data_IF_910683224847
#
_entry.id   IF_910683224847
#
_cell.length_a   1.000
_cell.length_b   1.000
_cell.length_c   1.000
_cell.angle_alpha   90.00
_cell.angle_beta   90.00
_cell.angle_gamma   90.00
#
_symmetry.space_group_name_H-M   'P 1'
#
loop_
_entity.id
_entity.type
_entity.pdbx_description
1 polymer ?
#
# COMPACT_ATOMS: atom_id res chain seq x y z
N UNK A 1 10.51 20.01 -4.77
CA UNK A 1 11.22 21.31 -5.50
C UNK A 1 12.49 22.02 -4.87
N UNK A 2 13.11 22.18 -3.83
CA UNK A 2 14.27 22.05 -3.71
C UNK A 2 15.58 21.57 -3.98
N UNK A 3 15.44 20.11 -4.00
CA UNK A 3 16.44 19.11 -4.65
C UNK A 3 17.05 19.43 -5.80
N UNK A 4 15.87 19.68 -7.09
CA UNK A 4 16.42 19.44 -8.36
C UNK A 4 17.33 20.97 -8.50
N UNK A 5 17.35 22.31 -7.63
CA UNK A 5 17.58 23.43 -7.55
C UNK A 5 18.93 23.31 -7.12
N UNK A 6 19.58 22.63 -6.22
CA UNK A 6 20.92 22.33 -5.60
C UNK A 6 21.99 22.27 -7.10
N UNK A 7 21.39 20.52 -7.25
CA UNK A 7 22.42 20.28 -8.35
C UNK A 7 22.54 21.08 -9.82
N UNK A 8 21.26 21.68 -10.35
CA UNK A 8 21.09 22.71 -11.48
C UNK A 8 21.66 24.14 -11.16
N UNK A 9 21.88 24.60 -9.63
CA UNK A 9 22.78 25.71 -9.43
C UNK A 9 24.14 25.14 -9.64
N UNK A 10 24.51 23.92 -8.99
CA UNK A 10 26.05 23.92 -9.18
C UNK A 10 26.18 23.24 -11.09
N UNK A 11 25.62 23.20 -11.46
CA UNK A 11 25.60 22.58 -13.12
C UNK A 11 25.89 24.05 -14.00
N UNK A 12 24.97 24.73 -13.33
CA UNK A 12 24.92 26.03 -14.06
C UNK A 12 26.41 26.73 -13.47
N UNK A 13 27.03 27.04 -11.99
CA UNK A 13 28.19 28.01 -11.97
C UNK A 13 29.02 26.81 -12.15
N UNK A 14 29.10 25.48 -12.41
CA UNK A 14 30.01 25.07 -13.21
C UNK A 14 30.35 25.58 -14.58
N UNK A 15 28.78 25.43 -15.30
CA UNK A 15 28.97 25.90 -16.83
C UNK A 15 29.89 27.23 -17.12
N UNK A 16 29.33 28.25 -16.22
CA UNK A 16 29.77 29.34 -16.14
C UNK A 16 31.69 29.92 -16.08
N UNK A 17 32.00 28.43 -14.94
CA UNK A 17 33.88 28.53 -14.67
C UNK A 17 34.28 27.98 -15.51
N UNK A 18 33.76 26.89 -16.83
CA UNK A 18 34.23 26.52 -17.98
C UNK A 18 34.05 27.32 -19.03
N UNK A 19 32.94 28.14 -19.39
CA UNK A 19 32.47 29.73 -19.87
C UNK A 19 33.18 30.33 -19.72
N UNK A 20 33.88 30.86 -18.85
CA UNK A 20 34.92 31.81 -18.35
C UNK A 20 36.69 31.22 -18.76
N UNK A 21 36.69 30.14 -18.42
CA UNK A 21 38.37 29.62 -19.46
C UNK A 21 38.09 29.61 -19.96
N UNK A 22 37.36 29.56 -21.17
CA UNK A 22 36.99 29.83 -22.70
C UNK A 22 37.39 30.98 -23.22
N UNK A 23 36.45 32.03 -23.17
CA UNK A 23 36.48 33.58 -23.19
C UNK A 23 37.61 34.08 -22.71
N UNK A 24 38.61 33.88 -21.63
CA UNK A 24 39.74 33.59 -20.94
C UNK A 24 40.70 33.32 -21.76
N UNK A 25 41.19 31.86 -22.33
CA UNK A 25 41.82 31.36 -23.55
C UNK A 25 41.84 32.04 -24.76
N UNK A 26 41.00 32.72 -25.05
CA UNK A 26 40.86 33.34 -26.62
C UNK A 26 41.57 34.97 -26.54
N UNK A 27 41.69 35.27 -25.37
CA UNK A 27 42.91 36.32 -25.12
C UNK A 27 44.08 36.40 -24.53
N UNK A 28 44.15 34.79 -23.59
CA UNK A 28 45.93 34.96 -23.15
C UNK A 28 46.38 33.73 -23.96
N UNK A 29 46.18 33.19 -24.95
CA UNK A 29 46.74 32.06 -25.44
C UNK A 29 46.07 30.68 -24.44
N UNK A 30 46.34 29.56 -25.03
CA UNK A 30 45.61 28.29 -24.98
C UNK A 30 46.39 27.56 -23.51
N UNK A 31 47.65 27.77 -23.11
CA UNK A 31 49.14 27.11 -22.71
C UNK A 31 48.98 28.48 -21.62
N UNK A 32 47.96 29.10 -21.59
CA UNK A 32 48.15 30.36 -20.78
C UNK A 32 47.73 29.10 -18.78
N UNK A 33 48.43 29.36 -17.97
CA UNK A 33 48.50 28.18 -16.66
C UNK A 33 46.85 28.76 -15.81
N UNK A 34 46.10 29.76 -16.29
CA UNK A 34 44.90 30.20 -15.92
C UNK A 34 43.96 29.38 -16.04
N UNK A 35 43.98 29.75 -17.64
CA UNK A 35 43.13 28.82 -17.86
C UNK A 35 43.11 26.90 -17.79
N UNK A 36 44.32 26.45 -17.64
CA UNK A 36 44.29 25.19 -17.16
C UNK A 36 43.70 24.83 -16.02
N UNK A 37 44.31 25.95 -15.29
CA UNK A 37 43.24 25.55 -13.38
C UNK A 37 41.81 25.94 -13.73
N UNK A 38 41.08 26.83 -14.53
CA UNK A 38 39.68 27.03 -14.32
C UNK A 38 38.97 26.07 -15.33
N UNK A 39 39.73 25.46 -16.22
CA UNK A 39 39.44 23.92 -17.02
C UNK A 39 39.03 23.10 -15.99
N UNK A 40 40.46 22.92 -15.33
CA UNK A 40 40.53 22.01 -14.67
C UNK A 40 39.59 21.97 -12.78
N UNK A 41 39.54 22.84 -12.15
CA UNK A 41 38.74 23.40 -11.65
C UNK A 41 37.29 23.20 -11.49
N UNK A 42 36.79 23.63 -12.56
CA UNK A 42 35.48 23.45 -13.52
C UNK A 42 35.04 22.16 -13.90
N UNK A 43 35.75 21.22 -14.53
CA UNK A 43 35.67 19.79 -14.54
C UNK A 43 35.77 18.98 -13.00
N UNK A 44 36.46 19.63 -11.76
CA UNK A 44 36.35 19.08 -10.90
C UNK A 44 34.75 19.27 -10.27
N UNK A 45 34.23 20.40 -9.84
CA UNK A 45 33.04 20.61 -9.57
C UNK A 45 32.09 19.92 -10.39
N UNK A 46 32.04 20.07 -11.73
CA UNK A 46 31.34 19.54 -12.50
C UNK A 46 31.16 17.58 -11.95
N UNK A 47 32.17 17.01 -12.06
CA UNK A 47 32.53 15.94 -11.57
C UNK A 47 31.54 15.43 -10.10
N UNK A 48 31.88 16.46 -8.57
CA UNK A 48 31.35 16.34 -7.33
C UNK A 48 29.40 16.40 -7.71
N UNK A 49 29.51 17.55 -8.68
CA UNK A 49 28.04 17.74 -8.72
C UNK A 49 27.14 16.56 -9.47
N UNK A 50 27.61 16.32 -10.39
CA UNK A 50 26.79 14.65 -11.01
C UNK A 50 26.70 14.02 -10.21
N UNK A 51 28.18 13.57 -9.57
CA UNK A 51 28.38 12.27 -8.66
C UNK A 51 27.15 12.22 -7.26
N UNK A 52 27.23 13.82 -6.57
CA UNK A 52 25.84 14.15 -5.46
C UNK A 52 24.79 13.74 -6.05
N UNK A 53 24.08 14.14 -7.09
CA UNK A 53 23.04 13.88 -8.00
C UNK A 53 22.69 12.89 -8.43
N UNK A 54 23.69 11.63 -8.76
CA UNK A 54 23.47 10.56 -9.53
C UNK A 54 23.55 9.39 -8.21
N UNK A 55 24.10 10.14 -6.84
CA UNK A 55 23.39 9.50 -5.53
C UNK A 55 22.41 10.11 -4.57
N UNK A 56 21.97 11.14 -4.71
CA UNK A 56 20.83 11.33 -4.56
C UNK A 56 20.11 10.41 -4.87
N UNK A 57 20.10 10.40 -6.10
CA UNK A 57 18.77 9.91 -7.10
C UNK A 57 18.70 8.34 -6.93
N UNK A 58 19.48 7.41 -6.46
CA UNK A 58 20.00 6.55 -6.14
C UNK A 58 19.45 5.91 -4.79
N UNK A 59 19.42 7.27 -3.53
CA UNK A 59 18.94 6.90 -2.36
C UNK A 59 17.30 7.41 -2.24
N UNK A 60 16.95 7.66 -3.31
CA UNK A 60 15.48 8.54 -3.40
C UNK A 60 14.92 7.43 -3.71
N UNK A 61 15.18 6.28 -4.85
CA UNK A 61 15.14 5.28 -5.56
C UNK A 61 14.82 3.81 -4.67
N UNK A 62 15.57 3.32 -4.04
CA UNK A 62 16.04 2.74 -2.98
C UNK A 62 14.77 3.11 -1.84
N UNK A 63 14.48 4.35 -1.40
CA UNK A 63 13.80 4.62 -0.20
C UNK A 63 12.15 4.50 -0.96
N UNK A 64 12.03 5.28 -2.23
CA UNK A 64 10.58 4.88 -2.65
C UNK A 64 10.45 3.29 -2.67
N UNK A 65 11.29 2.38 -3.20
CA UNK A 65 11.03 1.03 -3.26
C UNK A 65 10.77 0.49 -1.72
N UNK A 66 11.16 0.57 -0.25
CA UNK A 66 11.47 0.35 0.81
C UNK A 66 9.88 0.63 0.96
N UNK A 67 9.94 2.00 1.06
CA UNK A 67 8.51 2.11 1.03
C UNK A 67 6.87 2.08 0.44
N UNK A 68 7.51 1.57 -0.53
CA UNK A 68 6.51 0.60 -1.71
C UNK A 68 5.70 -0.54 -0.99
N UNK A 69 7.31 -1.57 -0.63
CA UNK A 69 7.26 -2.66 0.26
C UNK A 69 6.45 -2.40 1.66
N UNK A 70 6.53 -1.21 2.12
CA UNK A 70 5.88 -1.10 3.45
C UNK A 70 4.76 -0.73 3.13
N UNK A 71 4.25 0.05 2.50
CA UNK A 71 2.79 0.12 1.81
C UNK A 71 2.58 -1.12 1.43
N UNK A 72 2.34 -2.20 0.82
CA UNK A 72 2.07 -3.19 0.05
C UNK A 72 1.92 -4.25 1.46
N UNK A 73 3.11 -4.28 2.12
CA UNK A 73 2.60 -5.15 3.96
C UNK A 73 1.46 -4.30 4.79
N UNK A 74 1.41 -3.18 4.51
CA UNK A 74 0.19 -2.41 5.49
C UNK A 74 -0.94 -3.10 4.90
N UNK A 75 -1.01 -2.77 3.78
CA UNK A 75 -2.25 -3.16 2.54
C UNK A 75 -3.01 -4.62 3.13
N UNK A 76 -1.47 -5.48 2.52
CA UNK A 76 -1.85 -7.05 3.01
C UNK A 76 -2.39 -7.22 4.41
N UNK A 77 -1.77 -7.00 5.41
CA UNK A 77 -2.59 -6.88 6.64
C UNK A 77 -3.72 -6.35 7.39
N UNK A 78 -4.05 -5.72 6.17
CA UNK A 78 -6.01 -4.83 6.02
C UNK A 78 -6.70 -5.69 5.50
N UNK A 79 -6.02 -6.67 4.54
CA UNK A 79 -6.82 -7.26 4.24
C UNK A 79 -7.08 -8.44 4.46
N UNK A 80 -5.49 -9.05 5.06
CA UNK A 80 -5.22 -10.09 6.48
C UNK A 80 -6.75 -10.64 7.85
N UNK A 81 -6.85 -9.01 7.95
CA UNK A 81 -7.89 -8.60 9.07
C UNK A 81 -9.16 -8.90 8.32
N UNK A 82 -9.26 -8.30 7.37
CA UNK A 82 -11.19 -7.87 7.11
C UNK A 82 -11.21 -9.46 6.47
N UNK A 83 -10.47 -10.53 5.99
CA UNK A 83 -10.90 -11.72 5.62
C UNK A 83 -10.90 -12.86 6.95
N UNK A 84 -9.87 -12.26 8.02
CA UNK A 84 -10.52 -13.40 9.00
C UNK A 84 -11.62 -12.46 9.75
N UNK A 85 -11.86 -11.59 9.82
CA UNK A 85 -13.70 -10.81 10.29
C UNK A 85 -14.46 -11.52 9.25
N UNK A 86 -14.08 -11.56 8.28
CA UNK A 86 -15.58 -12.53 6.93
C UNK A 86 -15.35 -13.82 7.39
N UNK A 87 -14.36 -13.90 6.65
CA UNK A 87 -14.77 -15.76 6.13
C UNK A 87 -14.02 -16.31 7.33
N UNK A 88 -13.10 -15.86 8.32
CA UNK A 88 -12.54 -16.68 9.35
C UNK A 88 -10.94 -17.32 9.07
N UNK A 89 -10.94 -18.23 9.80
CA UNK A 89 -9.14 -18.89 9.56
C UNK A 89 -8.54 -18.47 10.75
N UNK A 90 -7.10 -19.25 10.88
CA UNK A 90 -6.87 -18.92 12.23
C UNK A 90 -6.28 -17.22 11.76
N UNK A 91 -5.51 -16.88 12.78
CA UNK A 91 -5.61 -15.71 13.40
C UNK A 91 -3.91 -14.88 12.44
N UNK A 92 -3.36 -15.42 12.14
CA UNK A 92 -2.26 -15.74 11.29
C UNK A 92 -2.38 -16.64 10.09
N UNK A 93 -3.01 -15.64 9.01
CA UNK A 93 -3.18 -16.24 7.79
C UNK A 93 -2.10 -15.78 6.67
N UNK A 94 -1.74 -16.88 5.93
CA UNK A 94 -0.63 -17.20 4.85
C UNK A 94 -0.82 -16.05 3.80
N UNK A 95 -0.31 -16.11 2.43
CA UNK A 95 -1.22 -15.18 1.78
C UNK A 95 -1.77 -16.00 0.62
N UNK A 96 -1.07 -17.57 0.63
CA UNK A 96 -1.91 -18.37 -0.11
C UNK A 96 -3.31 -19.01 0.26
N UNK A 97 -3.35 -19.06 1.68
CA UNK A 97 -4.04 -19.22 2.16
C UNK A 97 -5.63 -18.03 2.39
N UNK A 98 -5.28 -16.76 2.64
CA UNK A 98 -5.79 -15.57 2.09
C UNK A 98 -6.51 -15.62 0.66
N UNK A 99 -6.06 -16.21 -0.41
CA UNK A 99 -6.55 -16.22 -1.55
C UNK A 99 -7.62 -17.99 -1.59
N UNK A 100 -6.58 -18.91 -1.36
CA UNK A 100 -7.31 -20.14 -0.81
C UNK A 100 -8.99 -19.59 -0.09
N UNK A 101 -9.04 -18.68 0.67
CA UNK A 101 -10.26 -18.20 1.27
C UNK A 101 -11.11 -17.87 0.73
N UNK A 102 -10.76 -16.61 0.04
CA UNK A 102 -11.03 -15.76 -1.15
C UNK A 102 -12.08 -16.69 -2.06
N UNK A 103 -11.24 -17.81 -2.72
CA UNK A 103 -12.09 -18.45 -3.88
C UNK A 103 -13.00 -19.49 -3.28
N UNK A 104 -13.26 -19.60 -1.69
CA UNK A 104 -14.16 -20.49 -1.56
C UNK A 104 -15.26 -19.70 -0.98
N UNK A 105 -15.36 -18.58 -0.79
CA UNK A 105 -16.42 -17.35 -0.70
C UNK A 105 -17.43 -17.74 -1.71
N UNK A 106 -19.10 -17.50 -1.15
CA UNK A 106 -19.75 -17.87 -1.80
C UNK A 106 -20.68 -16.75 -1.93
N UNK A 107 -21.54 -16.63 -2.75
CA UNK A 107 -22.63 -15.40 -3.66
C UNK A 107 -23.36 -15.02 -2.19
N UNK A 108 -24.00 -16.19 -1.34
CA UNK A 108 -24.67 -15.86 -0.12
C UNK A 108 -23.89 -15.80 1.12
N UNK A 109 -22.74 -15.30 1.32
CA UNK A 109 -21.92 -15.56 2.61
C UNK A 109 -22.30 -14.06 2.84
N UNK A 110 -22.56 -13.95 4.08
CA UNK A 110 -23.43 -12.58 5.03
C UNK A 110 -22.25 -11.58 4.88
N UNK A 111 -22.57 -10.52 4.55
CA UNK A 111 -21.89 -9.21 4.84
C UNK A 111 -22.53 -8.13 5.69
N UNK A 112 -22.73 -8.21 6.33
CA UNK A 112 -23.22 -7.52 8.34
C UNK A 112 -22.81 -6.21 7.89
N UNK A 113 -23.38 -4.71 8.35
CA UNK A 113 -23.14 -3.68 8.49
C UNK A 113 -21.77 -3.52 8.97
N UNK A 114 -20.86 -4.16 9.87
CA UNK A 114 -19.53 -3.92 10.40
C UNK A 114 -19.05 -4.82 9.56
N UNK A 115 -18.65 -5.47 9.07
CA UNK A 115 -17.62 -5.55 7.69
C UNK A 115 -17.98 -4.92 6.42
N UNK A 116 -18.68 -4.59 6.07
CA UNK A 116 -19.10 -3.65 5.21
C UNK A 116 -18.57 -2.60 5.02
N UNK A 117 -18.13 -2.11 6.39
CA UNK A 117 -17.44 -0.62 7.26
C UNK A 117 -16.00 -1.03 7.33
N UNK A 118 -15.76 -2.28 7.28
CA UNK A 118 -14.38 -2.61 7.33
C UNK A 118 -13.77 -2.79 5.98
N UNK A 119 -14.78 -3.01 4.68
CA UNK A 119 -14.71 -3.09 3.31
C UNK A 119 -14.35 -1.54 3.06
N UNK A 120 -15.00 -1.23 3.69
CA UNK A 120 -15.11 0.65 2.97
C UNK A 120 -13.82 1.16 3.08
N UNK A 121 -13.51 0.85 4.97
CA UNK A 121 -11.98 1.53 5.37
C UNK A 121 -11.13 1.11 4.28
N UNK A 122 -10.84 0.13 4.32
CA UNK A 122 -9.91 -0.80 3.04
C UNK A 122 -9.78 -0.33 1.82
N UNK A 123 -10.76 0.34 1.17
CA UNK A 123 -10.80 0.88 0.20
C UNK A 123 -11.05 2.42 0.13
N UNK A 124 -11.38 3.10 1.10
CA UNK A 124 -10.72 4.43 1.54
C UNK A 124 -9.24 4.88 1.57
N UNK A 125 -8.63 3.85 2.86
CA UNK A 125 -7.21 3.81 2.88
C UNK A 125 -6.33 4.07 1.58
N UNK A 126 -6.94 2.87 1.03
CA UNK A 126 -6.29 2.26 -0.30
C UNK A 126 -6.57 3.39 -1.58
N UNK A 127 -7.40 4.26 -1.71
CA UNK A 127 -7.56 5.44 -2.65
C UNK A 127 -6.74 6.81 -1.77
N UNK A 128 -6.72 6.86 -0.54
CA UNK A 128 -5.51 8.10 -0.11
C UNK A 128 -4.39 7.84 -0.02
N UNK A 129 -3.77 6.55 -0.26
CA UNK A 129 -2.53 6.20 -0.32
C UNK A 129 -2.31 6.23 -2.07
N UNK A 130 -3.53 5.88 -3.15
CA UNK A 130 -3.29 6.42 -4.56
C UNK A 130 -2.63 7.66 -4.61
N UNK A 131 -2.98 8.75 -3.62
CA UNK A 131 -2.52 10.07 -3.48
C UNK A 131 -1.28 10.60 -2.66
N UNK A 132 -1.04 9.78 -2.04
CA UNK A 132 -0.49 10.29 -0.47
C UNK A 132 1.29 9.68 -1.16
N UNK A 133 1.45 8.27 -1.64
CA UNK A 133 2.16 7.58 -1.75
C UNK A 133 2.49 6.93 -3.05
N UNK A 134 2.20 7.87 -4.49
CA UNK A 134 2.28 7.86 -5.51
C UNK A 134 3.36 7.47 -6.21
N UNK A 135 5.32 7.93 -5.88
CA UNK A 135 6.20 8.07 -5.74
C UNK A 135 6.55 6.58 -5.49
N UNK A 136 6.09 5.45 -4.25
CA UNK A 136 6.46 4.50 -3.95
C UNK A 136 5.62 3.52 -4.73
N UNK A 137 4.25 3.93 -5.59
CA UNK A 137 3.21 3.15 -6.05
C UNK A 137 3.95 2.43 -7.12
N UNK A 138 4.23 3.79 -7.72
CA UNK A 138 5.01 3.69 -9.10
C UNK A 138 6.75 3.34 -8.90
N UNK A 139 7.31 3.16 -8.01
CA UNK A 139 8.28 2.04 -8.00
C UNK A 139 8.10 0.87 -8.45
N UNK A 140 7.22 0.57 -7.95
CA UNK A 140 6.95 -1.32 -8.08
C UNK A 140 5.85 -1.42 -9.42
N UNK A 141 6.04 -2.31 -9.60
CA UNK A 141 5.06 -2.56 -11.16
C UNK A 141 4.07 -3.45 -10.29
N UNK A 142 2.65 -2.98 -10.70
CA UNK A 142 1.19 -3.67 -10.27
C UNK A 142 0.94 -2.91 -9.11
N UNK A 143 1.77 -2.62 -8.08
CA UNK A 143 1.37 -1.95 -7.27
C UNK A 143 0.26 -0.75 -7.29
N UNK A 144 -0.12 0.18 -7.82
CA UNK A 144 -0.57 1.32 -8.65
C UNK A 144 -2.23 0.41 -9.10
N UNK A 145 -1.71 -0.17 -9.85
CA UNK A 145 -3.14 -1.40 -9.97
C UNK A 145 -4.01 -1.70 -8.73
N UNK A 146 -3.24 -2.48 -8.05
CA UNK A 146 -3.71 -3.04 -6.95
C UNK A 146 -4.33 -2.43 -5.60
N UNK A 147 -3.73 -1.18 -5.83
CA UNK A 147 -4.68 -0.08 -5.02
C UNK A 147 -5.63 0.62 -5.42
N UNK A 148 -5.83 0.79 -6.96
CA UNK A 148 -7.25 1.25 -7.60
C UNK A 148 -8.05 0.12 -7.70
N UNK A 149 -7.64 -1.85 -7.86
CA UNK A 149 -8.55 -2.25 -7.14
C UNK A 149 -9.34 -2.05 -5.81
N UNK A 150 -8.53 -2.30 -5.11
CA UNK A 150 -8.75 -2.16 -3.84
C UNK A 150 -9.80 -1.01 -3.60
N UNK A 151 -8.97 0.18 -4.23
CA UNK A 151 -10.25 1.37 -3.60
C UNK A 151 -11.30 1.63 -4.47
N UNK A 152 -11.98 0.25 -5.33
CA UNK A 152 -13.73 -0.11 -5.40
C UNK A 152 -13.98 -0.41 -4.46
N UNK A 153 -13.66 -0.88 -3.31
CA UNK A 153 -14.56 -1.26 -2.06
C UNK A 153 -14.90 -0.19 -1.78
N UNK A 154 -14.30 0.82 -1.49
CA UNK A 154 -15.09 2.29 -1.52
C UNK A 154 -16.52 2.47 -2.19
N UNK A 155 -16.83 1.74 -3.10
CA UNK A 155 -18.29 2.10 -3.91
C UNK A 155 -19.40 0.32 -3.15
N UNK A 156 -18.88 -0.09 -2.32
CA UNK A 156 -19.56 -1.28 -1.45
C UNK A 156 -20.69 -0.91 -1.42
N UNK A 157 -21.27 0.02 -1.18
CA UNK A 157 -22.47 0.32 -0.35
C UNK A 157 -23.21 1.79 -1.90
N UNK A 158 -22.65 1.69 -2.87
CA UNK A 158 -23.05 3.48 -3.67
C UNK A 158 -24.30 2.82 -4.03
N UNK A 159 -25.24 3.82 -4.52
CA UNK A 159 -26.88 3.49 -4.69
C UNK A 159 -27.55 2.35 -4.67
N UNK A 160 -27.56 2.33 -3.08
CA UNK A 160 -28.24 1.57 -2.41
C UNK A 160 -28.35 -0.44 -2.22
N UNK A 161 -27.61 -0.36 -3.63
CA UNK A 161 -27.28 -1.71 -3.70
C UNK A 161 -25.86 -2.34 -3.05
N UNK A 162 -25.83 -3.24 -2.54
CA UNK A 162 -24.47 -4.11 -1.77
C UNK A 162 -24.00 -4.98 -2.65
N UNK A 163 -22.75 -4.59 -3.03
CA UNK A 163 -22.03 -5.63 -3.69
C UNK A 163 -22.28 -6.73 -3.16
N UNK A 164 -22.04 -8.04 -3.98
CA UNK A 164 -22.49 -9.18 -3.61
C UNK A 164 -21.20 -10.08 -3.18
N UNK A 165 -21.24 -10.80 -2.13
CA UNK A 165 -19.85 -11.25 -1.36
C UNK A 165 -19.04 -12.03 -2.49
N UNK A 166 -19.44 -12.05 -3.66
CA UNK A 166 -17.87 -13.06 -4.71
C UNK A 166 -17.38 -11.86 -5.09
N UNK A 167 -18.24 -10.88 -5.21
CA UNK A 167 -17.72 -9.57 -6.02
C UNK A 167 -16.78 -8.98 -5.05
N UNK A 168 -16.83 -8.70 -3.82
CA UNK A 168 -16.00 -8.42 -2.78
C UNK A 168 -14.75 -8.86 -2.97
N UNK A 169 -15.08 -10.70 -2.87
CA UNK A 169 -13.91 -11.94 -2.98
C UNK A 169 -13.60 -11.85 -4.00
N UNK A 170 -13.43 -11.51 -5.13
CA UNK A 170 -12.85 -11.00 -6.44
C UNK A 170 -11.87 -9.73 -6.66
N UNK A 171 -12.43 -8.45 -5.62
CA UNK A 171 -11.78 -7.55 -5.57
C UNK A 171 -10.56 -7.49 -4.98
N UNK A 172 -10.64 -8.05 -3.48
CA UNK A 172 -9.87 -8.81 -2.56
C UNK A 172 -8.80 -9.29 -3.12
N UNK A 173 -9.32 -10.74 -4.12
CA UNK A 173 -8.02 -11.50 -4.61
C UNK A 173 -7.41 -10.95 -5.75
N UNK A 174 -7.88 -10.00 -6.63
CA UNK A 174 -6.78 -9.59 -7.16
C UNK A 174 -6.30 -8.42 -6.48
N UNK A 175 -6.16 -8.03 -5.68
CA UNK A 175 -5.00 -6.71 -4.82
C UNK A 175 -4.37 -8.32 -3.96
N UNK A 176 -4.82 -8.69 -3.86
CA UNK A 176 -3.44 -9.74 -2.71
C UNK A 176 -2.85 -10.15 -3.95
N UNK A 177 -3.11 -10.92 -5.37
CA UNK A 177 -2.46 -11.42 -5.77
C UNK A 177 -1.22 -10.10 -6.29
N UNK A 178 -1.88 -8.93 -7.04
CA UNK A 178 -0.83 -8.08 -6.52
C UNK A 178 0.17 -7.03 -6.09
N UNK A 179 -0.39 -7.67 -4.75
CA UNK A 179 0.32 -7.16 -3.17
C UNK A 179 1.46 -8.22 -3.13
N UNK A 180 1.30 -9.66 -3.30
CA UNK A 180 1.82 -10.52 -3.35
C UNK A 180 3.25 -10.93 -4.42
N UNK A 181 2.58 -10.66 -5.55
CA UNK A 181 4.00 -10.52 -6.59
C UNK A 181 5.07 -8.96 -5.99
N UNK A 182 4.34 -7.97 -5.52
CA UNK A 182 5.44 -7.09 -5.08
C UNK A 182 6.39 -7.17 -3.58
N UNK A 183 5.66 -8.50 -2.80
CA UNK A 183 6.34 -8.70 -1.60
C UNK A 183 6.89 -9.93 -2.07
N UNK A 184 7.34 -10.25 -3.14
CA UNK A 184 7.81 -12.08 -3.46
C UNK A 184 7.19 -13.17 -2.21
N UNK A 185 5.53 -12.94 -1.92
CA UNK A 185 5.15 -13.74 -1.73
C UNK A 185 3.96 -14.99 -2.80
N UNK A 186 3.86 -16.24 -2.25
CA UNK A 186 3.19 -16.70 -2.88
C UNK A 186 1.92 -16.39 -3.40
N UNK A 187 2.01 -16.23 -4.90
CA UNK A 187 0.45 -16.21 -5.96
C UNK A 187 -0.79 -16.82 -6.14
N UNK A 188 -0.21 -18.20 -5.84
CA UNK A 188 -1.19 -19.53 -5.69
C UNK A 188 -2.02 -19.72 -4.49
N UNK A 189 -3.18 -20.16 -4.89
CA UNK A 189 -4.20 -20.23 -3.78
C UNK A 189 -4.05 -21.88 -3.46
N UNK A 190 -4.03 -22.10 -2.03
CA UNK A 190 -4.34 -22.91 -1.34
C UNK A 190 -5.35 -23.74 -1.76
N UNK A 191 -5.88 -24.73 -2.29
CA UNK A 191 -6.95 -25.73 -2.31
C UNK A 191 -7.90 -25.61 -1.23
N UNK A 192 -8.79 -24.61 -1.32
CA UNK A 192 -9.85 -24.53 -0.49
C UNK A 192 -10.67 -25.87 0.49
N UNK A 193 -10.26 -27.00 0.02
CA UNK A 193 -10.86 -28.24 0.85
C UNK A 193 -10.08 -28.73 1.65
N UNK A 194 -8.63 -27.65 2.29
CA UNK A 194 -7.78 -27.85 3.18
C UNK A 194 -8.27 -26.50 4.01
N UNK A 195 -9.23 -25.80 4.39
CA UNK A 195 -9.66 -24.61 5.13
C UNK A 195 -10.59 -24.98 5.56
N UNK A 196 -10.41 -25.60 6.48
CA UNK A 196 -11.39 -26.15 7.13
C UNK A 196 -12.09 -25.54 8.74
N UNK A 197 -11.62 -23.76 8.80
CA UNK A 197 -12.28 -22.76 9.62
C UNK A 197 -12.86 -21.96 8.90
N UNK A 198 -13.07 -21.95 7.99
CA UNK A 198 -14.13 -20.72 7.08
C UNK A 198 -15.61 -20.68 7.89
N UNK A 199 -15.64 -19.87 8.05
CA UNK A 199 -17.35 -19.52 8.77
C UNK A 199 -17.81 -18.10 8.53
N UNK A 200 -18.68 -17.72 7.04
CA UNK A 200 -18.95 -16.53 7.06
C UNK A 200 -20.37 -16.26 7.49
N UNK A 201 -20.84 -16.78 9.14
CA UNK A 201 -21.75 -16.58 9.09
C UNK A 201 -21.95 -15.45 9.91
N UNK A 202 -22.73 -14.65 10.37
CA UNK A 202 -23.27 -13.30 11.15
C UNK A 202 -22.66 -13.01 12.09
N UNK A 203 -23.04 -14.28 13.17
CA UNK A 203 -22.22 -14.65 14.58
C UNK A 203 -20.93 -14.83 14.55
N UNK A 204 -20.63 -15.78 13.86
CA UNK A 204 -18.86 -15.79 14.16
C UNK A 204 -17.86 -14.44 13.53
N UNK A 205 -19.05 -14.11 12.71
CA UNK A 205 -18.14 -12.24 11.98
C UNK A 205 -18.11 -11.60 13.14
N UNK A 206 -19.23 -11.14 13.85
CA UNK A 206 -19.54 -10.69 15.15
C UNK A 206 -18.65 -11.12 16.16
N UNK A 207 -18.46 -12.18 16.74
CA UNK A 207 -17.22 -13.14 17.60
C UNK A 207 -16.26 -12.78 17.33
N UNK A 208 -16.03 -12.46 16.03
CA UNK A 208 -13.85 -11.70 15.89
C UNK A 208 -13.81 -10.72 15.80
N UNK A 209 -14.98 -9.81 15.76
CA UNK A 209 -15.12 -8.76 15.61
C UNK A 209 -15.20 -7.34 16.63
N UNK A 210 -15.76 -7.94 17.55
CA UNK A 210 -15.88 -7.38 18.58
C UNK A 210 -15.35 -8.25 19.91
N UNK A 211 -15.30 -9.73 20.04
CA UNK A 211 -14.84 -10.34 20.78
C UNK A 211 -15.78 -10.84 21.80
N UNK A 212 -17.41 -11.01 21.33
CA UNK A 212 -18.16 -11.12 22.21
C UNK A 212 -18.70 -12.76 21.52
N UNK A 213 -18.70 -13.29 22.77
CA UNK A 213 -19.56 -14.54 22.60
C UNK A 213 -20.90 -14.41 22.21
N UNK A 214 -21.61 -14.65 21.81
CA UNK A 214 -23.08 -14.76 21.78
C UNK A 214 -23.64 -15.12 22.70
N UNK A 215 -22.95 -16.33 23.57
CA UNK A 215 -23.83 -16.74 24.67
C UNK A 215 -23.43 -15.88 26.26
N UNK A 216 -23.51 -14.80 26.19
CA UNK A 216 -23.77 -13.43 26.95
C UNK A 216 -25.71 -13.14 26.20
N UNK A 217 -26.42 -14.19 26.20
CA UNK A 217 -27.46 -14.28 27.28
C UNK A 217 -27.90 -13.95 28.09
N UNK A 218 -28.42 -11.87 28.26
CA UNK A 218 -28.46 -11.58 29.39
C UNK A 218 -29.44 -12.34 30.03
N UNK A 219 -29.13 -12.32 31.40
CA UNK A 219 -30.03 -12.93 32.45
C UNK A 219 -31.41 -12.45 32.72
N UNK A 220 -32.53 -13.29 31.35
CA UNK A 220 -33.79 -13.03 31.57
C UNK A 220 -34.25 -12.32 32.96
N UNK A 221 -34.28 -10.84 33.20
CA UNK A 221 -34.59 -10.54 34.40
C UNK A 221 -36.02 -11.66 34.84
N UNK A 222 -35.95 -12.54 35.60
CA UNK A 222 -37.10 -12.75 36.13
C UNK A 222 -38.20 -11.89 36.62
N UNK A 223 -38.99 -11.75 36.10
CA UNK A 223 -39.77 -10.56 36.36
C UNK A 223 -40.51 -11.09 37.85
N UNK A 224 -39.85 -10.18 38.84
CA UNK A 224 -40.11 -10.30 40.06
C UNK A 224 -41.36 -10.37 40.08
N UNK A 225 -41.92 -11.09 40.21
CA UNK A 225 -43.72 -11.29 40.50
C UNK A 225 -43.89 -10.23 41.57
N UNK A 226 -44.84 -9.41 41.11
CA UNK A 226 -45.69 -8.86 42.49
C UNK A 226 -46.45 -9.63 42.75
N UNK A 227 -46.18 -9.90 44.57
CA UNK A 227 -47.24 -10.69 45.27
C UNK A 227 -48.33 -9.99 45.31
N UNK A 228 -49.30 -10.45 44.60
CA UNK A 228 -50.92 -10.17 45.43
C UNK A 228 -51.05 -9.94 46.42
N UNK A 229 -51.04 -9.01 47.17
CA UNK A 229 -51.98 -9.04 48.60
C UNK A 229 -53.50 -8.61 48.58
N UNK A 230 -54.13 -9.93 48.82
CA UNK A 230 -55.05 -10.35 49.17
C UNK A 230 -55.09 -10.45 50.54
#
# INVERSE_FOLDING_TARGET
>A
MSRLILPAVGLVVAALVVWSAYVMGGRAGPDALSVNLLVNLGTEIMGIVITVAVVEWFFERRRNLERGKQVAWSALHAIEHVVWVWQGGPRQIETDQILGILRSAANGDALPDFTQNLLLSLGTRSKQTLHNDRAALEAHKGLMTAFEELSRLNAIREGGRVFGARTVADVLEEGVKRLAAVLAQPEEAMPGRLIRYVDASEAAQELRYFGRDADHSSPRRLERGTPDMF
#
